data_IF_473640681903
#
_entry.id   IF_473640681903
#
_cell.length_a   1.000
_cell.length_b   1.000
_cell.length_c   1.000
_cell.angle_alpha   90.00
_cell.angle_beta   90.00
_cell.angle_gamma   90.00
#
_symmetry.space_group_name_H-M   'P 1'
#
loop_
_entity.id
_entity.type
_entity.pdbx_description
1 polymer ?
#
# COMPACT_ATOMS: atom_id res chain seq x y z
N UNK A 1 8.71 2.50 7.86
CA UNK A 1 8.49 2.57 6.24
C UNK A 1 7.99 1.51 6.05
N UNK A 2 6.52 1.37 5.54
CA UNK A 2 6.59 -0.22 4.98
C UNK A 2 6.68 -0.46 3.32
N UNK A 3 7.59 -1.44 3.04
CA UNK A 3 8.31 -1.69 1.73
C UNK A 3 6.99 -2.75 0.78
N UNK A 4 6.70 -3.68 1.53
CA UNK A 4 5.31 -4.90 1.50
C UNK A 4 4.46 -5.40 2.39
N UNK A 5 3.20 -5.54 1.93
CA UNK A 5 2.66 -6.54 3.04
C UNK A 5 3.73 -8.21 3.44
N UNK A 6 4.46 -8.52 4.35
CA UNK A 6 4.61 -9.75 4.56
C UNK A 6 3.19 -10.26 5.71
N UNK A 7 2.17 -10.86 5.04
CA UNK A 7 1.00 -11.37 5.69
C UNK A 7 0.26 -10.52 6.38
N UNK A 8 -0.14 -10.88 7.60
CA UNK A 8 -0.45 -9.64 8.45
C UNK A 8 -0.05 -8.36 9.11
N UNK A 9 1.05 -8.31 8.88
CA UNK A 9 1.83 -7.48 9.61
C UNK A 9 2.49 -6.12 8.27
N UNK A 10 2.21 -4.76 8.61
CA UNK A 10 3.42 -3.83 7.81
C UNK A 10 4.24 -3.40 8.38
N UNK A 11 5.47 -4.29 8.42
CA UNK A 11 6.99 -3.68 8.77
C UNK A 11 7.47 -2.92 8.28
N UNK A 12 7.74 -1.94 9.00
CA UNK A 12 8.33 -0.51 8.18
C UNK A 12 9.84 -0.79 8.49
N UNK A 13 10.88 -0.69 6.97
CA UNK A 13 12.10 -0.53 7.15
C UNK A 13 12.39 1.02 7.99
N UNK A 14 13.57 0.69 8.80
CA UNK A 14 14.12 1.56 9.19
C UNK A 14 15.04 2.98 8.54
N UNK A 15 14.89 2.58 6.88
CA UNK A 15 15.42 3.75 5.60
C UNK A 15 13.99 3.63 4.55
N UNK A 16 14.07 4.91 4.14
CA UNK A 16 12.87 4.95 3.18
C UNK A 16 13.63 4.35 1.85
N UNK A 17 12.74 3.41 1.41
CA UNK A 17 12.88 2.52 0.35
C UNK A 17 12.83 3.08 -0.52
N UNK A 18 13.93 3.46 -1.97
CA UNK A 18 13.76 4.16 -2.77
C UNK A 18 12.30 4.60 -4.15
N UNK A 19 11.48 3.41 -4.14
CA UNK A 19 10.13 4.09 -3.96
C UNK A 19 9.08 4.81 -3.74
N UNK A 20 9.68 4.81 -2.16
CA UNK A 20 9.09 5.81 -1.51
C UNK A 20 9.47 7.29 -1.55
N UNK A 21 11.05 7.77 -1.42
CA UNK A 21 11.44 8.77 -1.75
C UNK A 21 10.66 9.14 -3.51
N UNK A 22 10.92 8.43 -4.60
CA UNK A 22 10.77 8.71 -5.79
C UNK A 22 9.03 9.10 -5.37
N UNK A 23 8.29 8.69 -4.67
CA UNK A 23 7.17 9.10 -4.83
C UNK A 23 6.63 10.28 -3.96
N UNK A 24 7.35 10.41 -2.93
CA UNK A 24 7.32 12.03 -2.60
C UNK A 24 7.48 12.64 -2.81
N UNK A 25 8.93 13.10 -4.07
CA UNK A 25 9.45 13.76 -4.71
C UNK A 25 8.45 14.44 -6.39
N UNK A 26 7.72 12.65 -6.58
CA UNK A 26 6.62 13.11 -7.51
C UNK A 26 5.72 13.87 -6.98
N UNK A 27 5.16 13.83 -5.93
CA UNK A 27 3.62 14.33 -5.25
C UNK A 27 4.13 15.59 -5.63
N UNK A 28 5.59 15.91 -4.57
CA UNK A 28 6.09 17.15 -4.12
C UNK A 28 5.62 18.18 -5.72
N UNK A 29 6.35 16.87 -6.80
CA UNK A 29 6.27 17.78 -7.92
C UNK A 29 4.05 18.27 -8.92
N UNK A 30 3.89 17.63 -7.99
CA UNK A 30 2.33 17.64 -8.57
C UNK A 30 2.00 16.13 -9.64
N UNK A 31 2.97 15.12 -9.62
CA UNK A 31 2.41 14.17 -10.16
C UNK A 31 1.79 13.21 -10.05
N UNK A 32 0.60 13.24 -9.43
CA UNK A 32 -0.25 12.39 -9.13
C UNK A 32 -1.22 11.95 -10.47
N UNK A 33 -0.39 11.18 -11.02
CA UNK A 33 -0.56 10.21 -12.19
C UNK A 33 -1.60 8.91 -11.73
N UNK A 34 -2.75 8.60 -12.39
CA UNK A 34 -3.46 6.92 -12.43
C UNK A 34 -2.35 6.23 -12.69
N UNK A 35 -1.95 4.61 -13.10
CA UNK A 35 -1.06 3.49 -13.36
C UNK A 35 -1.64 4.21 -14.25
N UNK A 36 -2.44 4.08 -14.99
CA UNK A 36 -2.68 3.84 -16.56
C UNK A 36 -1.99 4.81 -17.02
N UNK A 37 -2.66 6.15 -17.14
CA UNK A 37 -1.40 7.38 -17.76
C UNK A 37 0.02 7.20 -17.21
N UNK A 38 0.54 6.86 -16.15
CA UNK A 38 1.68 6.96 -15.47
C UNK A 38 2.92 5.52 -17.11
N UNK A 39 2.18 4.72 -17.48
CA UNK A 39 2.35 4.08 -18.54
C UNK A 39 2.63 4.49 -19.47
N UNK A 40 1.63 5.06 -20.21
CA UNK A 40 1.15 6.10 -21.23
C UNK A 40 2.53 7.32 -21.53
N UNK A 41 2.95 7.84 -20.58
CA UNK A 41 3.84 8.83 -20.45
C UNK A 41 5.18 8.28 -20.64
N UNK A 42 5.72 6.83 -19.87
CA UNK A 42 6.80 6.27 -19.72
C UNK A 42 7.06 6.21 -21.27
N UNK A 43 5.95 5.17 -21.81
CA UNK A 43 5.65 5.39 -23.29
C UNK A 43 6.06 6.19 -24.37
N UNK A 44 5.76 6.98 -24.17
CA UNK A 44 5.98 8.60 -24.88
C UNK A 44 7.36 8.44 -24.50
N UNK A 45 7.86 8.68 -23.39
CA UNK A 45 9.34 9.30 -23.34
C UNK A 45 10.13 7.90 -23.63
N UNK A 46 9.75 6.78 -23.65
CA UNK A 46 11.01 5.84 -24.10
C UNK A 46 10.80 6.41 -26.06
N UNK A 47 9.70 6.44 -26.50
CA UNK A 47 9.52 6.66 -28.17
C UNK A 47 10.30 8.12 -28.50
N UNK A 48 10.28 9.08 -27.07
CA UNK A 48 11.08 10.36 -27.89
C UNK A 48 12.46 10.22 -27.95
N UNK A 49 12.84 9.22 -26.60
CA UNK A 49 14.44 8.77 -25.84
C UNK A 49 15.22 8.25 -27.29
N UNK A 50 14.10 6.84 -28.07
CA UNK A 50 14.56 6.28 -28.84
C UNK A 50 15.13 6.77 -30.42
N UNK A 51 14.12 7.94 -30.79
CA UNK A 51 13.96 8.62 -31.67
C UNK A 51 15.24 9.85 -31.78
N UNK A 52 15.52 10.09 -30.52
CA UNK A 52 16.51 10.76 -30.58
C UNK A 52 17.85 10.69 -30.48
N UNK A 53 17.94 9.40 -29.45
CA UNK A 53 19.50 8.65 -28.97
C UNK A 53 19.71 7.28 -29.25
N UNK A 54 18.63 6.69 -30.19
CA UNK A 54 18.72 4.99 -30.64
C UNK A 54 19.96 4.74 -31.51
N UNK A 55 20.33 5.43 -32.43
CA UNK A 55 21.15 5.54 -33.32
C UNK A 55 22.89 5.84 -32.46
N UNK A 56 22.40 6.69 -31.48
CA UNK A 56 23.99 6.59 -30.96
C UNK A 56 24.92 5.52 -30.11
N UNK A 57 25.82 5.22 -30.39
CA UNK A 57 26.12 3.86 -29.78
C UNK A 57 26.54 3.80 -28.30
N UNK A 58 26.84 4.82 -27.79
CA UNK A 58 27.06 5.05 -26.63
C UNK A 58 25.63 4.72 -25.33
N UNK A 59 24.69 4.98 -26.01
CA UNK A 59 23.45 4.71 -25.45
C UNK A 59 22.73 3.36 -25.94
N UNK A 60 23.34 2.80 -26.59
CA UNK A 60 22.90 1.07 -27.55
C UNK A 60 22.68 0.67 -26.06
N UNK A 61 21.51 -0.22 -25.70
CA UNK A 61 20.85 -0.96 -24.40
C UNK A 61 21.30 -0.20 -23.46
N UNK A 62 21.10 1.07 -23.47
CA UNK A 62 20.81 1.83 -22.00
C UNK A 62 19.02 1.88 -21.31
N UNK A 63 19.04 1.44 -20.21
CA UNK A 63 17.68 1.00 -19.64
C UNK A 63 16.55 1.76 -20.00
N UNK A 64 16.91 3.10 -20.46
CA UNK A 64 16.02 4.06 -20.37
C UNK A 64 15.40 4.10 -21.55
N UNK A 65 16.34 3.63 -22.65
CA UNK A 65 16.01 3.75 -24.05
C UNK A 65 14.93 2.06 -23.85
N UNK A 66 14.65 1.13 -23.02
CA UNK A 66 14.20 0.17 -23.08
C UNK A 66 12.67 0.37 -22.70
N UNK A 67 12.48 1.30 -21.88
CA UNK A 67 11.30 2.05 -20.81
C UNK A 67 10.88 0.91 -19.72
N UNK A 68 11.30 -0.21 -19.40
CA UNK A 68 11.37 -1.28 -18.40
C UNK A 68 11.27 -0.59 -17.43
N UNK A 69 10.20 -1.17 -16.62
CA UNK A 69 9.62 -0.38 -15.43
C UNK A 69 11.04 -1.40 -14.59
N UNK A 70 11.56 -0.18 -13.73
CA UNK A 70 12.84 -0.45 -12.66
C UNK A 70 12.34 -1.18 -11.24
N UNK A 71 12.44 -2.61 -11.22
CA UNK A 71 12.16 -3.19 -10.27
C UNK A 71 10.27 -2.46 -9.31
N UNK A 72 9.74 -2.88 -9.68
CA UNK A 72 8.10 -2.67 -8.72
C UNK A 72 8.33 -2.61 -7.42
N UNK A 73 8.09 -1.77 -6.81
CA UNK A 73 7.63 -2.09 -5.52
C UNK A 73 6.51 -3.65 -5.16
N UNK A 74 6.38 -4.12 -4.66
CA UNK A 74 5.33 -5.24 -4.67
C UNK A 74 3.85 -4.62 -4.36
N UNK A 75 4.05 -3.57 -4.72
CA UNK A 75 2.75 -2.54 -4.85
C UNK A 75 2.42 -2.60 -6.28
N UNK A 76 2.94 -2.90 -7.12
CA UNK A 76 3.54 -2.46 -8.89
C UNK A 76 3.59 -1.26 -9.08
N UNK A 77 4.08 -0.47 -8.05
CA UNK A 77 4.03 1.01 -8.00
C UNK A 77 5.42 1.23 -9.13
N UNK A 78 5.90 2.17 -10.26
CA UNK A 78 7.08 2.43 -10.43
C UNK A 78 7.05 3.80 -10.75
N UNK A 79 8.13 4.19 -10.70
CA UNK A 79 8.32 5.87 -10.75
C UNK A 79 8.78 6.07 -11.98
N UNK A 80 8.11 8.07 -12.02
CA UNK A 80 9.05 8.46 -13.90
C UNK A 80 10.31 8.89 -13.34
N UNK A 81 10.45 8.63 -11.93
CA UNK A 81 12.37 9.28 -11.82
C UNK A 81 13.22 8.43 -12.26
N UNK A 82 12.21 6.72 -12.30
CA UNK A 82 13.75 5.94 -12.15
C UNK A 82 14.72 5.78 -12.91
N UNK A 83 15.05 6.50 -14.29
CA UNK A 83 16.05 6.84 -14.82
C UNK A 83 16.77 8.11 -14.91
N UNK A 84 16.16 8.56 -14.37
CA UNK A 84 16.77 10.43 -14.29
C UNK A 84 16.96 10.74 -12.76
N UNK A 85 16.93 10.05 -11.94
CA UNK A 85 17.23 10.00 -10.44
C UNK A 85 17.34 8.68 -9.87
N UNK A 86 18.92 8.80 -9.21
CA UNK A 86 19.09 7.52 -8.25
C UNK A 86 19.71 8.28 -6.97
N UNK A 87 19.02 7.04 -5.72
CA UNK A 87 19.58 7.39 -4.43
C UNK A 87 20.77 6.53 -4.24
N UNK A 88 21.42 7.11 -3.26
CA UNK A 88 22.87 6.34 -2.61
C UNK A 88 22.37 6.01 -1.48
N UNK A 89 23.55 5.64 -0.50
CA UNK A 89 23.18 4.64 1.05
C UNK A 89 22.71 5.92 1.72
N UNK A 90 21.70 5.52 2.09
CA UNK A 90 21.15 7.12 3.36
C UNK A 90 21.80 7.13 4.38
N UNK A 91 22.33 8.28 4.76
CA UNK A 91 22.77 8.44 6.43
C UNK A 91 21.98 8.32 7.18
N UNK A 92 21.65 7.23 8.32
CA UNK A 92 20.76 6.87 9.13
C UNK A 92 21.08 7.52 10.37
N UNK A 93 20.12 8.72 10.80
CA UNK A 93 20.30 8.88 12.27
C UNK A 93 20.02 7.95 13.12
N UNK A 94 20.71 8.63 14.19
CA UNK A 94 21.06 7.71 15.25
C UNK A 94 20.09 7.57 16.37
N UNK A 95 19.21 8.62 16.83
CA UNK A 95 17.90 8.91 17.21
C UNK A 95 16.45 7.67 16.83
N UNK A 96 16.54 6.81 16.11
CA UNK A 96 15.63 6.47 15.69
C UNK A 96 14.95 5.46 16.07
N UNK A 97 13.47 6.00 16.67
CA UNK A 97 12.55 5.63 17.53
C UNK A 97 11.27 4.52 16.78
N UNK A 98 11.07 3.19 16.94
CA UNK A 98 9.71 2.32 16.32
C UNK A 98 8.82 2.19 16.96
N UNK A 99 7.46 2.67 16.71
CA UNK A 99 6.60 2.09 17.19
C UNK A 99 5.44 1.36 16.64
N UNK A 100 4.69 0.41 17.03
CA UNK A 100 3.31 -0.04 16.31
C UNK A 100 2.46 1.05 16.81
N UNK A 101 1.63 1.38 15.70
CA UNK A 101 0.40 2.30 15.74
C UNK A 101 -0.98 0.94 15.52
N UNK A 102 -1.68 0.72 16.68
CA UNK A 102 -2.53 0.77 17.43
C UNK A 102 -3.93 0.64 16.27
N UNK A 103 -4.21 1.75 15.92
CA UNK A 103 -5.38 2.81 14.95
C UNK A 103 -5.62 1.29 14.11
N UNK A 104 -6.93 0.90 14.22
CA UNK A 104 -7.92 -0.17 13.63
C UNK A 104 -8.05 0.63 12.54
N UNK A 105 -7.98 0.56 11.32
CA UNK A 105 -8.77 0.73 9.68
C UNK A 105 -9.85 0.15 10.07
N UNK A 106 -11.41 0.89 10.04
CA UNK A 106 -12.70 0.44 9.51
C UNK A 106 -12.36 -0.30 8.26
N UNK A 107 -12.42 -1.42 7.76
CA UNK A 107 -12.00 -2.36 6.92
C UNK A 107 -13.87 -1.46 5.68
N UNK A 108 -13.25 -0.95 4.88
CA UNK A 108 -14.47 -0.38 4.21
C UNK A 108 -14.76 -1.35 3.15
N UNK A 109 -14.58 -2.94 3.35
CA UNK A 109 -14.59 -3.81 2.03
C UNK A 109 -15.29 -5.09 2.71
N UNK A 110 -16.67 -5.25 1.49
CA UNK A 110 -17.40 -6.33 1.70
C UNK A 110 -17.23 -7.75 1.31
N UNK A 111 -15.88 -8.04 1.98
CA UNK A 111 -14.91 -9.58 1.64
C UNK A 111 -15.59 -10.93 2.63
N UNK A 112 -15.20 -11.72 2.39
CA UNK A 112 -15.75 -12.93 3.44
C UNK A 112 -14.31 -12.90 5.13
N UNK A 113 -13.43 -12.13 5.14
CA UNK A 113 -13.01 -11.29 6.00
C UNK A 113 -13.96 -10.48 7.06
N UNK A 114 -15.34 -10.20 6.12
CA UNK A 114 -16.08 -8.75 6.56
C UNK A 114 -17.55 -9.18 6.26
N UNK A 115 -18.26 -10.12 6.56
CA UNK A 115 -19.53 -10.58 6.58
C UNK A 115 -20.30 -9.52 6.57
N UNK A 116 -20.54 -8.78 5.68
CA UNK A 116 -21.79 -7.34 5.45
C UNK A 116 -21.69 -7.18 7.09
N UNK A 117 -20.78 -6.09 7.46
CA UNK A 117 -20.61 -5.35 8.78
C UNK A 117 -21.59 -4.36 8.54
N UNK A 118 -23.18 -4.09 9.29
CA UNK A 118 -24.13 -3.50 9.59
C UNK A 118 -23.95 -2.45 11.51
N UNK A 119 -24.52 -1.65 11.35
CA UNK A 119 -24.68 -0.57 12.50
C UNK A 119 -26.25 -1.03 13.23
N UNK A 120 -27.16 -2.74 12.47
CA UNK A 120 -28.15 -2.99 12.99
C UNK A 120 -27.80 -4.48 13.15
N UNK A 121 -26.84 -4.65 14.22
CA UNK A 121 -26.69 -5.61 14.48
C UNK A 121 -28.21 -6.96 15.29
N UNK A 122 -28.44 -8.13 14.59
CA UNK A 122 -29.78 -8.53 15.04
C UNK A 122 -29.05 -9.76 16.17
N UNK A 123 -29.76 -9.36 17.17
CA UNK A 123 -29.63 -10.15 18.47
C UNK A 123 -30.06 -11.90 18.33
N UNK A 124 -30.80 -12.03 17.15
CA UNK A 124 -31.29 -13.19 17.01
C UNK A 124 -30.05 -13.91 16.44
N UNK A 125 -29.07 -13.42 15.78
CA UNK A 125 -27.99 -14.45 15.36
C UNK A 125 -26.84 -15.12 16.33
N UNK A 126 -27.02 -14.43 17.74
CA UNK A 126 -26.07 -14.64 18.76
C UNK A 126 -26.10 -16.36 18.61
N UNK A 127 -26.73 -17.13 18.75
CA UNK A 127 -27.00 -18.65 18.73
C UNK A 127 -25.87 -18.89 18.11
N UNK A 128 -25.76 -18.32 16.53
CA UNK A 128 -25.30 -18.79 15.26
C UNK A 128 -23.46 -18.52 15.40
N UNK A 129 -23.72 -16.80 16.13
CA UNK A 129 -22.34 -16.52 16.30
C UNK A 129 -21.58 -17.30 17.73
N UNK A 130 -22.11 -17.72 18.38
CA UNK A 130 -21.97 -18.62 19.41
C UNK A 130 -21.25 -19.68 19.35
N UNK A 131 -21.92 -20.67 17.97
CA UNK A 131 -21.69 -21.67 17.94
C UNK A 131 -20.31 -22.00 16.74
N UNK A 132 -20.06 -20.80 15.87
CA UNK A 132 -19.24 -20.31 15.09
C UNK A 132 -17.85 -20.57 15.51
N UNK A 133 -17.88 -19.57 17.10
CA UNK A 133 -17.02 -19.30 17.60
C UNK A 133 -16.44 -20.41 18.51
N UNK A 134 -17.46 -21.43 19.52
CA UNK A 134 -16.99 -23.15 19.79
C UNK A 134 -16.36 -23.50 18.83
N UNK A 135 -16.76 -23.92 17.64
CA UNK A 135 -16.10 -24.60 17.02
C UNK A 135 -15.44 -24.63 15.87
N UNK A 136 -14.26 -23.07 16.08
CA UNK A 136 -13.52 -22.28 14.88
C UNK A 136 -12.36 -23.59 15.46
N UNK A 137 -12.16 -24.23 16.42
CA UNK A 137 -10.95 -24.48 16.66
C UNK A 137 -10.92 -26.29 16.23
N UNK A 138 -12.41 -26.66 15.93
CA UNK A 138 -12.41 -28.01 15.35
C UNK A 138 -11.77 -28.69 14.12
N UNK A 139 -11.83 -29.37 14.11
CA UNK A 139 -12.15 -30.30 12.66
C UNK A 139 -12.76 -31.58 12.95
N UNK A 140 -13.94 -31.62 11.96
CA UNK A 140 -14.71 -32.50 11.62
C UNK A 140 -16.13 -32.25 11.11
N UNK A 141 -16.82 -32.96 10.72
CA UNK A 141 -18.68 -32.49 10.84
C UNK A 141 -19.46 -31.31 11.17
N UNK A 142 -18.84 -31.43 12.84
CA UNK A 142 -19.35 -30.86 13.90
C UNK A 142 -18.72 -29.07 13.67
N UNK A 143 -17.77 -29.10 12.69
CA UNK A 143 -17.49 -27.27 12.58
C UNK A 143 -18.73 -26.57 11.84
N UNK A 144 -19.23 -25.90 12.16
CA UNK A 144 -19.89 -24.50 11.38
C UNK A 144 -18.81 -23.84 11.16
N UNK A 145 -18.66 -23.29 9.84
CA UNK A 145 -18.31 -22.42 9.68
C UNK A 145 -18.98 -21.11 8.65
N UNK A 146 -18.37 -20.09 7.92
CA UNK A 146 -18.60 -19.31 7.30
C UNK A 146 -17.82 -19.03 6.18
N UNK A 147 -18.34 -18.91 4.38
CA UNK A 147 -17.28 -18.63 3.34
C UNK A 147 -18.50 -18.05 2.10
N UNK A 148 -16.99 -17.85 1.36
CA UNK A 148 -18.09 -17.43 -0.28
C UNK A 148 -17.52 -18.94 -1.07
N UNK A 149 -17.06 -19.99 -0.82
CA UNK A 149 -16.93 -20.91 -1.81
C UNK A 149 -17.91 -21.83 -1.82
N UNK A 150 -17.76 -22.49 -3.18
CA UNK A 150 -18.82 -23.13 -3.68
C UNK A 150 -20.04 -23.80 -2.76
N UNK A 151 -18.99 -24.85 -1.88
CA UNK A 151 -18.98 -25.62 -0.94
C UNK A 151 -20.60 -25.20 -0.04
N UNK A 152 -20.41 -23.75 0.12
CA UNK A 152 -21.32 -23.22 1.20
C UNK A 152 -22.88 -22.32 0.66
N UNK A 153 -23.73 -22.88 1.70
CA UNK A 153 -25.15 -23.02 0.78
C UNK A 153 -25.65 -21.60 1.53
N UNK A 154 -26.12 -20.84 0.80
CA UNK A 154 -27.24 -19.53 0.55
C UNK A 154 -28.14 -20.26 1.11
N UNK A 155 -28.45 -19.31 2.66
CA UNK A 155 -29.81 -19.39 3.26
C UNK A 155 -30.01 -18.56 3.44
N UNK A 156 -31.32 -17.91 3.40
CA UNK A 156 -32.29 -16.36 4.00
C UNK A 156 -32.06 -16.28 5.76
N UNK A 157 -32.16 -14.90 5.82
CA UNK A 157 -32.09 -14.65 6.90
C UNK A 157 -32.63 -15.30 8.32
N UNK A 158 -33.92 -15.09 7.69
CA UNK A 158 -35.27 -15.72 8.60
C UNK A 158 -34.83 -17.41 9.07
N UNK A 159 -34.27 -18.29 8.34
CA UNK A 159 -34.43 -19.27 7.99
C UNK A 159 -32.56 -19.94 8.85
N UNK A 160 -32.15 -18.51 9.21
CA UNK A 160 -30.64 -18.43 9.21
C UNK A 160 -30.27 -18.86 10.98
N UNK A 161 -31.71 -18.33 11.52
CA UNK A 161 -31.43 -18.54 13.42
C UNK A 161 -31.95 -19.80 13.66
N UNK A 162 -32.50 -20.66 13.10
CA UNK A 162 -32.51 -22.35 13.29
C UNK A 162 -31.86 -23.31 12.73
N UNK A 163 -30.76 -23.04 11.40
CA UNK A 163 -30.26 -23.49 10.53
C UNK A 163 -29.18 -24.81 11.39
N UNK A 164 -29.13 -25.81 10.97
CA UNK A 164 -28.18 -26.50 11.69
C UNK A 164 -27.04 -27.18 10.26
N UNK A 165 -27.19 -26.36 9.17
CA UNK A 165 -26.34 -26.14 8.17
C UNK A 165 -24.99 -25.76 8.47
N UNK A 166 -23.72 -26.38 8.22
CA UNK A 166 -22.85 -26.57 8.96
C UNK A 166 -21.60 -25.68 8.01
N UNK A 167 -22.12 -25.23 6.82
CA UNK A 167 -21.19 -24.69 5.68
C UNK A 167 -22.25 -23.27 4.88
N UNK A 168 -22.29 -22.08 5.73
CA UNK A 168 -23.20 -21.16 5.60
C UNK A 168 -22.76 -20.07 4.78
N UNK A 169 -22.76 -19.88 3.53
CA UNK A 169 -22.31 -18.67 2.64
C UNK A 169 -22.34 -17.32 2.80
N UNK A 170 -21.71 -16.62 3.53
CA UNK A 170 -21.68 -14.89 3.56
C UNK A 170 -22.48 -14.09 3.40
N UNK A 171 -22.91 -14.62 2.36
CA UNK A 171 -23.89 -13.44 1.77
C UNK A 171 -25.52 -13.36 3.02
N UNK A 172 -25.54 -14.77 3.21
CA UNK A 172 -26.92 -15.34 4.38
C UNK A 172 -26.87 -14.42 5.57
N UNK A 173 -26.19 -13.90 5.87
CA UNK A 173 -25.69 -13.09 7.07
C UNK A 173 -25.96 -11.72 7.10
N UNK A 174 -25.92 -11.20 5.73
CA UNK A 174 -26.35 -9.93 5.25
C UNK A 174 -25.63 -8.75 6.04
N UNK A 175 -26.82 -7.70 6.22
CA UNK A 175 -26.25 -6.81 7.53
C UNK A 175 -26.80 -7.28 9.05
N UNK A 176 -26.79 -8.24 9.12
CA UNK A 176 -27.13 -9.12 10.61
C UNK A 176 -26.20 -8.92 11.08
N UNK A 177 -25.13 -9.30 10.73
CA UNK A 177 -23.72 -9.51 11.55
C UNK A 177 -23.22 -8.35 12.38
N UNK A 178 -22.83 -8.79 13.29
CA UNK A 178 -22.27 -7.72 14.42
C UNK A 178 -20.64 -6.81 13.54
N UNK A 179 -20.47 -6.05 13.88
CA UNK A 179 -18.55 -5.22 13.90
C UNK A 179 -18.12 -5.74 14.88
N UNK A 180 -17.68 -6.76 14.94
CA UNK A 180 -16.63 -6.71 15.99
C UNK A 180 -15.25 -5.55 15.35
N UNK A 181 -14.99 -4.96 16.00
CA UNK A 181 -13.63 -4.01 16.00
C UNK A 181 -12.49 -5.74 15.45
N UNK A 182 -12.28 -5.18 14.27
CA UNK A 182 -11.24 -6.08 13.67
C UNK A 182 -10.14 -5.31 14.31
N UNK A 183 -9.12 -6.54 14.91
CA UNK A 183 -7.95 -6.17 15.69
C UNK A 183 -7.12 -5.11 14.65
N UNK A 184 -6.32 -4.49 14.76
CA UNK A 184 -5.44 -3.34 14.16
C UNK A 184 -4.74 -4.29 13.52
N UNK A 185 -4.63 -4.39 12.03
CA UNK A 185 -3.80 -4.48 11.33
C UNK A 185 -2.20 -3.48 12.00
N UNK A 186 -1.58 -4.03 12.97
CA UNK A 186 -0.09 -3.90 13.31
C UNK A 186 0.78 -3.07 12.04
N UNK A 187 0.57 -1.84 12.14
CA UNK A 187 1.59 -0.18 11.54
C UNK A 187 3.02 0.02 11.84
N UNK A 188 4.01 -0.43 11.52
CA UNK A 188 4.89 -0.23 12.38
C UNK A 188 5.22 1.23 11.95
N UNK A 189 5.47 1.94 12.61
CA UNK A 189 6.08 4.04 12.41
C UNK A 189 7.72 3.58 12.93
N UNK A 190 8.42 4.99 12.20
CA UNK A 190 9.77 5.46 12.35
C UNK A 190 9.87 6.87 12.54
N UNK A 191 10.23 7.14 14.05
CA UNK A 191 10.49 8.93 13.95
C UNK A 191 11.61 9.11 14.58
N UNK A 192 11.91 10.31 14.06
CA UNK A 192 13.49 10.79 14.30
C UNK A 192 13.42 12.15 14.54
N UNK A 193 13.81 12.91 15.81
CA UNK A 193 14.58 14.25 15.71
C UNK A 193 15.14 14.67 14.62
N UNK A 194 16.13 13.93 14.12
CA UNK A 194 17.51 14.18 13.40
C UNK A 194 16.71 13.76 11.82
N UNK A 195 17.22 14.62 10.77
CA UNK A 195 16.80 14.03 9.28
C UNK A 195 17.68 13.40 8.77
N UNK A 196 16.91 12.34 8.28
CA UNK A 196 17.41 12.07 7.15
C UNK A 196 18.39 12.28 5.89
N UNK A 197 19.96 12.17 5.88
CA UNK A 197 20.54 12.11 4.58
C UNK A 197 20.21 11.56 3.34
N UNK A 198 19.83 11.71 2.38
CA UNK A 198 19.67 10.75 1.07
C UNK A 198 20.82 11.35 0.06
N UNK A 199 22.37 11.01 -0.12
CA UNK A 199 22.87 11.67 -1.45
C UNK A 199 22.16 11.07 -2.69
N UNK A 200 21.40 11.78 -3.59
CA UNK A 200 21.16 11.46 -5.14
C UNK A 200 22.06 12.01 -5.78
N UNK A 201 21.57 11.82 -7.32
CA UNK A 201 22.17 11.45 -8.43
C UNK A 201 20.88 12.10 -9.26
N UNK A 202 21.26 13.06 -10.25
CA UNK A 202 19.76 13.44 -11.05
C UNK A 202 20.52 13.80 -12.43
N UNK A 203 19.17 13.84 -13.41
CA UNK A 203 19.91 14.20 -14.77
C UNK A 203 20.02 15.84 -14.58
N UNK A 204 20.05 16.58 -14.96
CA UNK A 204 19.78 18.52 -15.17
C UNK A 204 19.11 18.73 -15.21
N UNK A 205 17.98 18.24 -16.10
CA UNK A 205 16.47 18.84 -15.77
C UNK A 205 15.82 18.31 -14.35
N UNK A 206 15.82 16.61 -14.33
CA UNK A 206 15.24 17.13 -12.84
C UNK A 206 16.01 17.50 -11.85
N UNK A 207 17.27 17.55 -11.72
CA UNK A 207 17.63 18.59 -10.71
C UNK A 207 17.45 19.62 -10.34
N UNK A 208 17.44 20.63 -11.62
CA UNK A 208 16.41 22.17 -11.84
C UNK A 208 15.31 21.71 -11.30
N UNK A 209 14.32 20.90 -11.36
CA UNK A 209 12.56 21.10 -10.77
C UNK A 209 13.01 20.49 -9.04
N UNK A 210 13.61 19.57 -9.00
CA UNK A 210 14.20 19.69 -7.56
C UNK A 210 14.50 20.52 -6.84
N UNK A 211 15.47 21.45 -6.93
CA UNK A 211 15.59 22.90 -6.88
C UNK A 211 14.53 23.45 -6.39
N UNK A 212 13.70 23.54 -7.07
CA UNK A 212 12.17 24.33 -6.76
C UNK A 212 11.24 23.75 -5.88
N UNK A 213 11.64 22.81 -4.96
CA UNK A 213 10.57 22.25 -4.44
C UNK A 213 10.49 23.17 -3.03
N UNK A 214 11.91 23.80 -2.31
CA UNK A 214 11.67 24.11 -1.34
C UNK A 214 10.85 25.64 -1.61
N UNK A 215 10.26 25.91 -2.64
CA UNK A 215 9.54 27.39 -2.63
C UNK A 215 8.12 26.96 -3.42
N UNK A 216 7.77 25.86 -4.33
CA UNK A 216 6.64 25.71 -4.53
C UNK A 216 6.52 24.00 -4.69
N UNK A 217 6.74 23.35 -3.48
CA UNK A 217 5.51 21.82 -3.67
C UNK A 217 4.22 22.37 -3.65
N UNK A 218 3.94 21.26 -4.47
CA UNK A 218 2.69 21.45 -5.41
C UNK A 218 1.50 20.57 -4.32
N UNK A 219 2.30 19.71 -3.42
CA UNK A 219 1.29 18.73 -2.66
C UNK A 219 2.73 18.53 -1.57
N UNK A 220 1.49 18.11 -0.50
CA UNK A 220 2.27 17.92 1.04
C UNK A 220 3.11 16.65 0.82
N UNK A 221 4.38 16.55 1.10
CA UNK A 221 5.50 15.70 1.37
C UNK A 221 5.34 14.67 2.43
N UNK A 222 5.30 13.23 1.98
CA UNK A 222 5.02 12.04 2.54
C UNK A 222 6.09 10.73 2.51
N UNK A 223 6.22 9.75 3.26
CA UNK A 223 6.89 8.56 2.93
C UNK A 223 5.94 7.54 3.22
N UNK A 224 6.07 6.70 2.58
CA UNK A 224 4.57 5.75 2.30
C UNK A 224 3.10 5.69 2.46
N UNK A 225 2.97 6.34 3.51
CA UNK A 225 0.86 6.66 3.67
C UNK A 225 1.04 7.97 4.14
N UNK A 226 -0.47 8.40 3.69
CA UNK A 226 -0.24 10.10 3.53
C UNK A 226 -0.60 10.53 5.33
N UNK A 227 0.00 9.71 6.25
CA UNK A 227 0.21 9.70 7.70
C UNK A 227 1.41 10.13 8.28
N UNK A 228 2.54 9.66 7.22
CA UNK A 228 3.98 9.75 6.87
C UNK A 228 4.61 11.07 6.62
N UNK A 229 4.06 12.41 7.40
CA UNK A 229 4.10 13.67 6.46
C UNK A 229 5.77 13.78 7.48
N UNK A 230 6.37 13.99 5.81
CA UNK A 230 8.34 14.91 6.40
C UNK A 230 8.28 16.36 6.17
N UNK A 231 8.89 17.03 6.35
CA UNK A 231 9.61 17.68 5.90
C UNK A 231 10.49 17.67 4.71
N UNK A 232 10.99 18.17 3.75
CA UNK A 232 11.96 17.94 2.60
C UNK A 232 13.04 19.40 2.54
N UNK A 233 14.11 19.44 2.02
CA UNK A 233 14.85 20.13 1.92
C UNK A 233 16.08 19.40 0.94
N UNK A 234 16.21 20.15 -0.66
CA UNK A 234 17.40 20.05 -1.60
C UNK A 234 18.57 20.70 -1.30
N UNK A 235 19.39 20.67 -0.92
CA UNK A 235 20.57 21.09 -1.41
C UNK A 235 21.58 20.52 -2.18
N UNK A 236 22.40 21.16 -2.59
CA UNK A 236 23.73 20.80 -3.36
C UNK A 236 24.97 20.64 -2.21
N UNK A 237 25.57 19.68 -2.47
CA UNK A 237 27.28 20.11 -1.63
C UNK A 237 27.67 20.67 -2.77
N UNK A 238 27.77 22.00 -2.41
CA UNK A 238 28.86 22.90 -2.85
C UNK A 238 30.21 23.28 -2.47
#
# INVERSE_FOLDING_TARGET
MVSAQPGTYFRSELVPPPQMVYGMLENALGWHLPHQTRKEVMQGLTKLAKKQFGKVQIWKGHPWLSGKESKSAKSGYFSLLQYHLSLEKALVPEDLMTYDDLWSMHLRDRGMNFVGGSRRYDFRLEGLITKLRSTAKEKGPDKQEVGDRKEFVRIELEDLYETEEQKIHSSSLGDAFPMYYVSPKTRGFVVTRTPYRIPVRATPTVWRMLETLDSLAMAPTYLGTSEGWVATKISSDV
#
